data_IF_166507803840
#
_entry.id   IF_166507803840
#
_cell.length_a   1.000
_cell.length_b   1.000
_cell.length_c   1.000
_cell.angle_alpha   90.00
_cell.angle_beta   90.00
_cell.angle_gamma   90.00
#
_symmetry.space_group_name_H-M   'P 1'
#
loop_
_entity.id
_entity.type
_entity.pdbx_description
1 polymer ?
#
# COMPACT_ATOMS: atom_id res chain seq x y z
N UNK A 1 7.94 23.54 -11.15
CA UNK A 1 6.87 22.11 -11.93
C UNK A 1 7.83 21.32 -12.26
N UNK A 2 7.62 19.64 -11.71
CA UNK A 2 8.38 19.04 -12.49
C UNK A 2 9.66 18.51 -11.40
N UNK A 3 10.04 18.77 -10.21
CA UNK A 3 10.76 18.77 -9.31
C UNK A 3 10.37 17.70 -8.67
N UNK A 4 10.42 16.29 -7.86
CA UNK A 4 9.83 15.57 -6.89
C UNK A 4 11.44 15.52 -6.22
N UNK A 5 11.32 15.69 -4.95
CA UNK A 5 12.09 15.26 -3.79
C UNK A 5 11.44 14.12 -3.22
N UNK A 6 12.33 13.27 -2.85
CA UNK A 6 12.10 12.07 -1.54
C UNK A 6 12.60 12.43 -0.47
N UNK A 7 11.72 12.31 0.58
CA UNK A 7 12.03 13.39 1.88
C UNK A 7 12.37 11.92 2.86
N UNK A 8 13.39 11.35 2.23
CA UNK A 8 14.11 9.90 3.08
C UNK A 8 15.23 10.60 3.85
N UNK A 9 15.32 9.94 4.87
CA UNK A 9 16.45 10.35 6.04
C UNK A 9 17.21 9.50 6.01
N UNK A 10 17.32 8.42 4.82
CA UNK A 10 18.55 7.61 5.17
C UNK A 10 18.53 6.60 3.40
N UNK A 11 19.87 6.96 3.20
CA UNK A 11 20.33 6.78 2.05
C UNK A 11 19.77 5.04 1.16
N UNK A 12 19.94 3.87 2.37
CA UNK A 12 19.68 2.35 2.11
C UNK A 12 18.25 2.16 2.50
N UNK A 13 17.21 2.88 3.24
CA UNK A 13 15.98 1.81 3.71
C UNK A 13 15.36 1.74 2.94
N UNK A 14 14.89 2.82 1.63
CA UNK A 14 14.33 2.10 0.53
C UNK A 14 14.81 1.21 -0.13
N UNK A 15 16.07 1.66 -0.31
CA UNK A 15 16.90 -0.08 -0.95
C UNK A 15 16.52 -1.26 -0.40
N UNK A 16 16.68 -1.23 0.84
CA UNK A 16 17.19 -2.85 1.93
C UNK A 16 15.26 -2.88 1.84
N UNK A 17 14.20 -1.99 1.98
CA UNK A 17 13.04 -2.34 1.89
C UNK A 17 12.45 -3.05 0.47
N UNK A 18 13.36 -2.46 -0.94
CA UNK A 18 13.10 -3.14 -2.00
C UNK A 18 13.37 -4.43 -2.04
N UNK A 19 14.65 -4.62 -1.56
CA UNK A 19 15.28 -5.88 -1.45
C UNK A 19 14.59 -6.48 -0.36
N UNK A 20 13.43 -6.78 0.53
CA UNK A 20 12.92 -7.14 1.57
C UNK A 20 11.65 -7.93 1.07
N UNK A 21 10.92 -6.71 0.47
CA UNK A 21 9.70 -7.39 -0.81
C UNK A 21 10.33 -8.22 -1.92
N UNK A 22 11.38 -8.26 -2.80
CA UNK A 22 11.65 -9.49 -3.56
C UNK A 22 11.76 -10.74 -2.89
N UNK A 23 11.10 -10.95 -1.57
CA UNK A 23 10.94 -11.89 -1.05
C UNK A 23 9.78 -12.49 -0.87
N UNK A 24 8.75 -11.65 -1.26
CA UNK A 24 7.13 -11.93 -1.64
C UNK A 24 6.83 -12.07 -3.00
N UNK A 25 7.64 -12.46 -3.78
CA UNK A 25 7.98 -11.96 -5.24
C UNK A 25 6.74 -13.71 -5.48
N UNK A 26 5.64 -13.26 -6.34
CA UNK A 26 5.00 -14.55 -6.84
C UNK A 26 5.47 -14.62 -8.40
N UNK A 27 5.01 -15.66 -8.63
CA UNK A 27 5.18 -15.62 -10.65
C UNK A 27 3.96 -15.19 -10.54
N UNK A 28 3.67 -15.03 -11.76
CA UNK A 28 2.37 -14.71 -12.78
C UNK A 28 2.87 -14.01 -14.00
N UNK A 29 1.58 -13.98 -14.61
CA UNK A 29 1.99 -12.94 -16.39
C UNK A 29 1.51 -11.57 -16.00
N UNK A 30 0.09 -11.54 -15.26
CA UNK A 30 -0.26 -10.13 -14.66
C UNK A 30 0.05 -10.16 -13.13
N UNK A 31 0.06 -9.00 -13.04
CA UNK A 31 0.96 -8.65 -11.40
C UNK A 31 0.18 -7.29 -10.97
N UNK A 32 -0.88 -7.13 -10.23
CA UNK A 32 -1.41 -6.02 -9.72
C UNK A 32 -0.70 -6.01 -8.49
N UNK A 33 -0.83 -3.95 -8.21
CA UNK A 33 -1.10 -3.78 -7.22
C UNK A 33 -1.94 -2.51 -6.58
N UNK A 34 -2.10 -2.45 -5.14
CA UNK A 34 -2.88 -1.04 -4.95
C UNK A 34 -2.21 -0.85 -3.76
N UNK A 35 -1.85 0.32 -3.64
CA UNK A 35 -1.27 1.63 -2.56
C UNK A 35 -2.63 2.53 -1.94
N UNK A 36 -3.08 2.03 -0.72
CA UNK A 36 -4.11 2.49 -0.07
C UNK A 36 -4.11 2.73 1.08
N UNK A 37 -4.67 3.66 1.58
CA UNK A 37 -5.20 4.32 3.36
C UNK A 37 -6.74 3.40 3.60
N UNK A 38 -6.41 2.54 4.52
CA UNK A 38 -7.72 1.55 5.18
C UNK A 38 -7.96 1.63 6.41
N UNK A 39 -7.83 2.92 6.37
CA UNK A 39 -8.21 3.39 7.75
C UNK A 39 -9.50 4.25 7.98
N UNK A 40 -10.87 4.17 8.45
CA UNK A 40 -10.94 2.40 8.93
C UNK A 40 -11.15 1.74 7.00
N UNK A 41 -11.20 0.57 7.24
CA UNK A 41 -11.67 -0.58 6.26
C UNK A 41 -12.66 -0.61 5.57
N UNK A 42 -13.59 -0.43 4.11
CA UNK A 42 -15.14 -0.02 4.46
C UNK A 42 -14.95 -1.40 3.57
N UNK A 43 -16.35 -1.43 3.61
CA UNK A 43 -16.66 -2.91 2.05
C UNK A 43 -16.48 -2.07 0.54
N UNK A 44 -16.25 -1.06 0.13
CA UNK A 44 -15.85 -0.33 -1.28
C UNK A 44 -14.33 -0.51 -1.43
N UNK A 45 -13.54 -0.43 -0.51
CA UNK A 45 -12.49 -1.00 -0.06
C UNK A 45 -12.24 -2.67 -0.56
N UNK A 46 -12.54 -3.52 0.41
CA UNK A 46 -13.10 -4.87 -0.15
C UNK A 46 -13.70 -4.97 -1.65
N UNK A 47 -14.40 -3.79 -2.18
CA UNK A 47 -15.10 -4.24 -3.31
C UNK A 47 -13.97 -3.66 -4.60
N UNK A 48 -13.58 -2.75 -4.48
CA UNK A 48 -12.20 -2.69 -5.18
C UNK A 48 -11.09 -3.45 -5.33
N UNK A 49 -10.41 -4.52 -4.10
CA UNK A 49 -9.69 -5.26 -3.70
C UNK A 49 -9.73 -6.37 -4.58
N UNK A 50 -11.27 -6.98 -4.18
CA UNK A 50 -11.60 -7.95 -5.17
C UNK A 50 -11.87 -7.51 -6.65
N UNK A 51 -12.22 -6.77 -6.81
CA UNK A 51 -11.87 -6.19 -8.47
C UNK A 51 -10.65 -6.27 -9.42
N UNK A 52 -9.66 -5.59 -8.39
CA UNK A 52 -8.16 -5.89 -8.77
C UNK A 52 -7.96 -7.45 -9.18
N UNK A 53 -7.83 -8.18 -8.00
CA UNK A 53 -7.16 -9.41 -7.33
C UNK A 53 -7.86 -10.12 -9.01
N UNK A 54 -9.29 -9.81 -9.11
CA UNK A 54 -10.39 -10.43 -10.62
C UNK A 54 -9.16 -10.54 -11.82
N UNK A 55 -8.67 -9.83 -12.06
CA UNK A 55 -7.47 -8.96 -13.49
C UNK A 55 -6.46 -9.76 -13.38
N UNK A 56 -5.54 -10.13 -12.25
CA UNK A 56 -4.51 -9.78 -12.15
C UNK A 56 -4.34 -11.34 -11.73
N UNK A 57 -2.92 -12.50 -12.34
CA UNK A 57 -2.64 -13.91 -11.17
C UNK A 57 -2.22 -13.60 -9.67
N UNK A 58 -1.83 -12.46 -9.26
CA UNK A 58 -1.34 -12.15 -8.19
C UNK A 58 -1.31 -10.22 -7.48
N UNK A 59 -2.23 -10.15 -7.04
CA UNK A 59 -2.64 -8.67 -6.20
C UNK A 59 -1.65 -8.31 -4.94
N UNK A 60 -0.37 -7.27 -5.21
CA UNK A 60 0.11 -6.45 -3.67
C UNK A 60 -0.91 -5.37 -3.02
N UNK A 61 -0.90 -5.61 -2.34
CA UNK A 61 -1.85 -4.37 -1.24
C UNK A 61 -0.57 -4.10 -0.50
N UNK A 62 -0.39 -3.04 -0.78
CA UNK A 62 0.31 -2.15 0.49
C UNK A 62 -0.70 -1.00 1.12
N UNK A 63 -0.39 -1.21 1.89
CA UNK A 63 -1.21 0.15 3.09
C UNK A 63 -0.45 1.26 3.95
N UNK A 64 -1.03 1.93 3.47
CA UNK A 64 -0.40 3.45 3.99
C UNK A 64 -0.89 3.72 5.66
N UNK A 65 0.13 3.37 6.43
CA UNK A 65 -0.02 3.82 7.64
C UNK A 65 -0.10 5.26 7.96
N UNK A 66 -0.90 5.76 8.08
CA UNK A 66 -1.38 7.01 8.41
C UNK A 66 -1.13 6.91 10.18
N UNK A 67 -0.26 7.90 11.01
CA UNK A 67 -0.96 7.87 12.34
C UNK A 67 -1.78 9.19 13.07
N UNK A 68 -3.14 8.83 11.81
CA UNK A 68 -3.74 10.05 12.15
C UNK A 68 -5.25 9.69 12.98
N UNK A 69 -5.53 8.71 13.74
CA UNK A 69 -6.58 8.60 14.44
C UNK A 69 -6.69 10.06 15.12
N UNK A 70 -6.98 10.94 14.47
CA UNK A 70 -7.18 12.23 14.89
C UNK A 70 -8.56 12.99 15.60
N UNK A 71 -9.29 11.35 15.79
CA UNK A 71 -10.48 11.72 17.00
C UNK A 71 -10.40 10.88 18.18
N UNK A 72 -10.20 11.98 19.00
CA UNK A 72 -10.21 11.36 20.60
C UNK A 72 -11.78 10.27 20.59
N UNK A 73 -11.51 9.38 22.00
CA UNK A 73 -12.72 8.92 21.82
C UNK A 73 -13.86 9.19 22.63
N UNK A 74 -14.12 10.52 22.45
CA UNK A 74 -14.39 11.40 23.68
C UNK A 74 -15.89 11.86 23.14
N UNK A 75 -16.76 11.79 22.33
CA UNK A 75 -17.65 12.10 21.26
C UNK A 75 -18.34 11.54 21.12
N UNK A 76 -18.35 10.15 21.69
CA UNK A 76 -19.32 9.22 21.26
C UNK A 76 -20.12 9.10 22.43
#
# INVERSE_FOLDING_TARGET
PGVMVLMENSATRLKRYAESLKKFRHPGNKIGCIVMNANPFTQGHRYLIQQAAAQCDWLHLFLVKEDSSRFPYEDR
#
